data_IF_731997463739
#
_entry.id   IF_731997463739
#
_cell.length_a   1.000
_cell.length_b   1.000
_cell.length_c   1.000
_cell.angle_alpha   90.00
_cell.angle_beta   90.00
_cell.angle_gamma   90.00
#
_symmetry.space_group_name_H-M   'P 1'
#
loop_
_entity.id
_entity.type
_entity.pdbx_description
1 polymer ?
#
# COMPACT_ATOMS: atom_id res chain seq x y z
N UNK A 1 -6.77 0.74 24.61
CA UNK A 1 -6.81 1.15 23.69
C UNK A 1 -7.18 -0.01 22.96
N UNK A 2 -7.57 0.44 21.94
CA UNK A 2 -8.23 -0.57 20.87
C UNK A 2 -7.17 -1.10 20.12
N UNK A 3 -7.88 -2.51 19.69
CA UNK A 3 -6.62 -3.22 18.76
C UNK A 3 -7.63 -3.23 17.23
N UNK A 4 -6.22 -2.62 16.33
CA UNK A 4 -6.48 -3.19 15.07
C UNK A 4 -6.47 -4.56 14.20
N UNK A 5 -6.90 -5.32 13.23
CA UNK A 5 -6.76 -6.42 12.78
C UNK A 5 -6.26 -6.12 11.32
N UNK A 6 -5.31 -6.68 10.51
CA UNK A 6 -5.41 -6.51 9.44
C UNK A 6 -5.71 -8.38 8.63
N UNK A 7 -6.64 -8.48 7.51
CA UNK A 7 -7.58 -9.34 7.30
C UNK A 7 -6.90 -9.00 5.52
N UNK A 8 -7.02 -10.57 5.53
CA UNK A 8 -6.39 -10.54 4.30
C UNK A 8 -6.55 -11.57 3.11
N UNK A 9 -6.85 -11.87 2.02
CA UNK A 9 -7.77 -13.02 1.17
C UNK A 9 -7.10 -12.57 0.09
N UNK A 10 -7.14 -13.86 -1.38
CA UNK A 10 -6.32 -14.17 -2.07
C UNK A 10 -8.04 -13.91 -2.65
N UNK A 11 -7.78 -12.85 -4.19
CA UNK A 11 -8.46 -12.70 -5.10
C UNK A 11 -9.08 -14.15 -5.72
N UNK A 12 -10.36 -14.76 -5.62
CA UNK A 12 -11.10 -16.08 -6.18
C UNK A 12 -10.69 -16.25 -7.59
N UNK A 13 -9.61 -15.16 -8.46
CA UNK A 13 -8.59 -15.93 -9.77
C UNK A 13 -7.71 -16.42 -9.20
N UNK A 14 -7.51 -17.29 -10.02
CA UNK A 14 -6.08 -18.33 -10.28
C UNK A 14 -5.01 -17.32 -10.82
N UNK A 15 -4.78 -16.41 -11.22
CA UNK A 15 -4.08 -15.26 -11.46
C UNK A 15 -2.60 -14.26 -11.15
N UNK A 16 -2.18 -14.87 -9.85
CA UNK A 16 -1.04 -14.62 -9.49
C UNK A 16 -1.36 -12.99 -8.96
N UNK A 17 -2.32 -13.09 -8.59
CA UNK A 17 -3.02 -11.86 -8.02
C UNK A 17 -2.43 -11.15 -6.45
N UNK A 18 -1.89 -9.80 -6.21
CA UNK A 18 -1.87 -9.39 -5.05
C UNK A 18 -2.93 -9.91 -4.05
N UNK A 19 -2.91 -9.92 -2.90
CA UNK A 19 -4.05 -10.04 -1.61
C UNK A 19 -4.40 -8.95 -1.62
N UNK A 20 -5.93 -8.82 -1.46
CA UNK A 20 -6.82 -7.73 -1.01
C UNK A 20 -6.69 -7.62 0.62
N UNK A 21 -6.57 -6.90 0.84
CA UNK A 21 -6.22 -6.43 2.50
C UNK A 21 -7.43 -5.08 2.80
N UNK A 22 -7.87 -5.57 4.27
CA UNK A 22 -8.16 -4.42 4.93
C UNK A 22 -8.52 -4.43 6.48
N UNK A 23 -8.52 -3.82 7.42
CA UNK A 23 -8.77 -3.46 8.93
C UNK A 23 -10.11 -3.82 9.04
N UNK A 24 -9.96 -4.43 10.30
CA UNK A 24 -10.99 -4.34 11.19
C UNK A 24 -10.84 -4.06 12.57
N UNK A 25 -11.73 -3.80 13.48
CA UNK A 25 -11.61 -3.49 14.95
C UNK A 25 -11.40 -5.26 15.50
N UNK A 26 -10.49 -5.49 16.78
CA UNK A 26 -10.59 -7.00 17.07
C UNK A 26 -11.70 -7.16 17.41
N UNK A 27 -12.59 -6.85 17.82
CA UNK A 27 -14.33 -7.40 18.14
C UNK A 27 -14.80 -7.95 16.90
N UNK A 28 -14.33 -7.56 15.95
CA UNK A 28 -14.93 -7.94 14.23
C UNK A 28 -15.84 -7.15 14.38
N UNK A 29 -16.81 -5.80 14.76
CA UNK A 29 -17.89 -5.80 14.99
C UNK A 29 -17.80 -4.02 14.06
N UNK A 30 -16.53 -3.89 13.22
CA UNK A 30 -16.41 -2.78 12.80
C UNK A 30 -14.94 -2.97 11.62
N UNK A 31 -15.35 -3.23 10.39
CA UNK A 31 -14.84 -3.67 9.22
C UNK A 31 -14.15 -1.66 8.60
N UNK A 32 -13.17 -1.69 8.05
CA UNK A 32 -12.65 -0.07 6.81
C UNK A 32 -12.39 -1.10 5.99
N UNK A 33 -13.35 -0.74 4.88
CA UNK A 33 -13.10 -1.16 3.36
C UNK A 33 -12.67 -0.72 2.89
N UNK A 34 -11.72 -1.41 1.59
CA UNK A 34 -11.22 -1.10 0.31
C UNK A 34 -11.99 -1.47 -0.79
N UNK A 35 -11.45 -1.08 -2.37
CA UNK A 35 -11.87 -1.40 -3.30
C UNK A 35 -12.37 -2.81 -3.20
N UNK A 36 -11.98 -4.29 -2.65
CA UNK A 36 -11.80 -5.62 -2.67
C UNK A 36 -13.28 -5.56 -1.85
N UNK A 37 -13.47 -4.84 -0.73
CA UNK A 37 -14.45 -5.19 0.61
C UNK A 37 -13.97 -5.04 1.81
N UNK A 38 -14.57 -6.01 2.74
CA UNK A 38 -13.99 -5.41 4.00
C UNK A 38 -14.28 -7.20 4.91
N UNK A 39 -14.96 -8.35 4.17
CA UNK A 39 -15.22 -9.31 4.68
C UNK A 39 -14.50 -10.80 4.47
N UNK A 40 -14.46 -11.30 5.31
CA UNK A 40 -13.90 -12.61 4.91
C UNK A 40 -12.72 -12.58 5.36
N UNK A 41 -11.61 -13.95 4.44
CA UNK A 41 -10.24 -13.93 4.61
C UNK A 41 -9.98 -14.31 5.64
N UNK A 42 -8.15 -14.37 6.34
CA UNK A 42 -7.65 -14.81 7.37
C UNK A 42 -6.89 -13.45 8.35
N UNK A 43 -6.73 -13.61 9.17
CA UNK A 43 -6.17 -12.26 9.83
C UNK A 43 -4.22 -12.65 9.39
N UNK A 44 -4.22 -11.63 9.14
CA UNK A 44 -2.85 -11.60 8.90
C UNK A 44 -1.64 -11.13 10.15
N UNK A 45 -2.31 -10.17 10.48
CA UNK A 45 -1.50 -9.46 11.91
C UNK A 45 -2.59 -8.50 12.80
N UNK A 46 -2.20 -8.13 13.83
CA UNK A 46 -3.07 -7.36 14.81
C UNK A 46 -1.90 -6.20 15.56
N UNK A 47 -2.69 -5.06 16.04
CA UNK A 47 -1.72 -4.10 17.14
C UNK A 47 -2.56 -3.14 17.62
N UNK A 48 -2.45 -2.68 18.60
CA UNK A 48 -2.78 -1.88 19.63
C UNK A 48 -3.10 -0.10 18.74
N UNK A 49 -4.02 0.46 18.98
CA UNK A 49 -4.12 1.74 17.84
C UNK A 49 -5.22 2.16 18.64
N UNK A 50 -5.53 3.57 18.24
CA UNK A 50 -6.35 4.31 18.31
C UNK A 50 -7.62 3.86 17.19
N UNK A 51 -9.01 3.07 17.48
CA UNK A 51 -9.56 2.80 16.96
C UNK A 51 -10.50 4.43 15.56
N UNK A 52 -11.08 5.33 16.88
CA UNK A 52 -11.09 6.73 16.07
C UNK A 52 -10.66 7.15 15.59
N UNK A 53 -8.93 7.15 15.51
CA UNK A 53 -8.43 7.69 14.86
C UNK A 53 -8.30 6.86 13.45
N UNK A 54 -8.17 5.36 13.70
CA UNK A 54 -8.59 4.74 12.27
C UNK A 54 -9.83 4.82 11.64
N UNK A 55 -10.54 5.46 11.92
CA UNK A 55 -12.14 6.20 11.52
C UNK A 55 -11.40 7.05 10.96
N UNK A 56 -11.44 7.86 11.76
CA UNK A 56 -11.07 9.44 10.69
C UNK A 56 -10.17 9.08 9.71
N UNK A 57 -8.95 8.55 10.02
CA UNK A 57 -8.62 8.00 8.79
C UNK A 57 -9.14 7.25 7.15
N UNK A 58 -9.90 6.88 7.45
CA UNK A 58 -10.50 5.86 6.75
C UNK A 58 -11.60 6.80 6.18
N UNK A 59 -12.40 7.22 6.73
CA UNK A 59 -13.26 8.54 5.98
C UNK A 59 -13.16 9.14 4.48
N UNK A 60 -14.07 9.73 4.17
CA UNK A 60 -15.13 9.57 3.87
C UNK A 60 -15.98 8.09 3.80
N UNK A 61 -15.30 7.63 2.47
CA UNK A 61 -15.90 6.06 1.82
C UNK A 61 -14.67 4.52 1.86
N UNK A 62 -14.50 4.93 3.75
CA UNK A 62 -13.55 3.64 3.99
C UNK A 62 -12.09 3.75 3.03
N UNK A 63 -11.67 4.29 2.31
CA UNK A 63 -10.43 3.83 1.11
C UNK A 63 -9.52 5.24 1.35
N UNK A 64 -9.61 5.80 2.94
CA UNK A 64 -8.22 6.46 3.56
C UNK A 64 -7.73 7.89 2.57
N UNK A 65 -8.68 8.84 1.81
CA UNK A 65 -8.58 9.42 1.23
C UNK A 65 -7.70 8.98 -0.48
N UNK A 66 -7.37 7.40 -0.42
CA UNK A 66 -6.89 7.16 -1.55
C UNK A 66 -8.16 7.03 -2.44
N UNK A 67 -8.04 8.36 -4.15
CA UNK A 67 -8.73 8.50 -4.30
C UNK A 67 -9.05 7.81 -5.68
N UNK A 68 -8.36 7.26 -6.82
CA UNK A 68 -7.85 6.69 -7.71
C UNK A 68 -7.44 5.71 -7.31
N UNK A 69 -8.19 4.32 -7.99
CA UNK A 69 -7.19 2.60 -7.93
C UNK A 69 -5.76 2.82 -8.80
N UNK A 70 -5.43 2.35 -8.56
CA UNK A 70 -3.92 2.14 -9.52
C UNK A 70 -2.74 3.00 -9.69
N UNK A 71 -3.54 4.68 -9.24
CA UNK A 71 -2.93 5.85 -9.43
C UNK A 71 -2.67 6.16 -8.40
N UNK A 72 -3.38 6.47 -7.66
CA UNK A 72 -2.86 6.55 -6.08
C UNK A 72 -2.41 5.48 -5.21
N UNK A 73 -3.00 4.32 -5.57
CA UNK A 73 -2.86 2.92 -5.07
C UNK A 73 -3.89 1.98 -4.60
N UNK A 74 -3.34 0.93 -4.02
CA UNK A 74 -4.22 -0.08 -3.76
C UNK A 74 -4.74 -0.53 -2.59
N UNK A 75 -5.50 -1.40 -2.47
CA UNK A 75 -6.22 -2.01 -1.25
C UNK A 75 -5.22 -1.80 -0.31
N UNK A 76 -3.88 -2.11 -0.30
CA UNK A 76 -2.81 -2.01 0.55
C UNK A 76 -2.57 -0.93 1.26
N UNK A 77 -2.32 0.56 0.52
CA UNK A 77 -2.22 2.00 0.81
C UNK A 77 -3.44 2.22 1.63
N UNK A 78 -4.47 1.72 1.58
CA UNK A 78 -5.39 1.90 2.43
C UNK A 78 -6.06 1.29 3.45
N UNK A 79 -5.11 0.10 3.58
CA UNK A 79 -5.02 -0.47 4.50
C UNK A 79 -4.15 -0.08 5.71
N UNK A 80 -3.05 0.14 5.11
CA UNK A 80 -1.73 0.64 5.54
C UNK A 80 -1.83 2.24 6.14
N UNK A 81 -2.84 3.06 5.59
CA UNK A 81 -3.24 4.21 6.46
C UNK A 81 -3.92 4.17 7.40
N UNK A 82 -4.96 3.35 7.25
CA UNK A 82 -6.10 2.95 8.50
C UNK A 82 -5.28 2.39 10.07
N UNK A 83 -3.96 1.52 9.36
CA UNK A 83 -3.29 0.82 10.63
C UNK A 83 -2.16 1.77 11.21
N UNK A 84 -1.69 3.08 10.59
CA UNK A 84 -1.23 3.74 11.03
C UNK A 84 -1.03 4.54 13.07
N UNK A 85 -2.24 4.14 13.24
CA UNK A 85 -2.10 4.63 14.65
C UNK A 85 -1.90 3.18 15.35
N UNK A 86 -1.74 1.59 14.96
CA UNK A 86 -1.61 0.57 15.32
C UNK A 86 0.10 0.37 15.55
N UNK A 87 0.53 0.93 14.48
CA UNK A 87 2.37 1.19 14.13
C UNK A 87 2.68 -0.22 13.48
N UNK A 88 1.71 -0.42 12.62
CA UNK A 88 2.07 -1.43 11.79
C UNK A 88 1.73 -1.62 10.17
N UNK A 89 2.16 -2.49 9.29
CA UNK A 89 1.74 -2.19 7.91
C UNK A 89 1.20 -3.95 7.54
N UNK A 90 0.62 -3.67 6.07
CA UNK A 90 0.55 -5.36 5.39
C UNK A 90 1.37 -6.30 5.30
N UNK A 91 2.18 -5.95 5.88
CA UNK A 91 3.55 -6.65 5.29
C UNK A 91 3.30 -7.91 6.08
N UNK A 92 3.60 -9.28 4.92
CA UNK A 92 3.25 -10.39 4.85
C UNK A 92 1.96 -10.72 3.83
N UNK A 93 0.96 -9.49 3.28
CA UNK A 93 0.06 -9.50 2.51
C UNK A 93 1.35 -9.78 0.99
N UNK A 94 0.72 -10.57 -0.03
CA UNK A 94 1.27 -11.34 -1.04
C UNK A 94 1.42 -9.84 -2.15
N UNK A 95 2.49 -9.59 -2.67
CA UNK A 95 2.25 -8.38 -3.99
C UNK A 95 2.17 -7.15 -3.12
N UNK A 96 2.45 -7.06 -1.79
CA UNK A 96 2.67 -5.63 -0.64
C UNK A 96 4.09 -5.41 -0.96
N UNK A 97 4.94 -5.74 -1.81
CA UNK A 97 6.40 -5.19 -1.72
C UNK A 97 6.34 -4.69 -2.64
N UNK A 98 5.70 -5.26 -3.99
CA UNK A 98 5.73 -4.65 -5.29
C UNK A 98 4.55 -3.37 -5.42
N UNK A 99 3.24 -3.52 -4.36
CA UNK A 99 2.37 -2.59 -4.42
C UNK A 99 3.05 -1.34 -3.74
N UNK A 100 3.90 -1.55 -2.49
CA UNK A 100 5.02 -0.45 -2.07
C UNK A 100 6.02 0.28 -2.85
N UNK A 101 6.49 -0.51 -4.07
CA UNK A 101 7.55 -0.03 -4.64
C UNK A 101 7.05 0.88 -5.42
N UNK A 102 5.93 0.72 -5.94
CA UNK A 102 4.87 1.74 -7.01
C UNK A 102 4.68 2.37 -6.38
N UNK A 103 3.43 2.49 -5.04
CA UNK A 103 3.27 3.82 -4.77
C UNK A 103 3.12 4.24 -3.27
N UNK A 104 4.57 3.84 -3.24
CA UNK A 104 4.82 3.90 -0.99
C UNK A 104 3.60 3.40 -0.24
N UNK A 105 4.57 2.82 0.94
CA UNK A 105 3.50 2.47 2.31
C UNK A 105 2.34 3.00 2.07
N UNK A 106 1.94 3.94 2.14
CA UNK A 106 0.34 5.31 2.33
C UNK A 106 0.21 5.59 0.61
N UNK A 107 0.42 4.81 -0.19
CA UNK A 107 0.12 6.05 -1.41
C UNK A 107 0.57 7.32 -2.48
N UNK A 108 0.32 7.28 -3.13
CA UNK A 108 0.53 8.48 -3.64
C UNK A 108 -0.23 9.60 -3.52
N UNK A 109 0.23 10.78 -3.33
CA UNK A 109 -0.77 12.00 -3.35
C UNK A 109 -1.23 11.87 -4.60
N UNK A 110 -0.50 12.32 -5.90
CA UNK A 110 -1.14 12.53 -7.35
C UNK A 110 -1.41 13.96 -7.01
N UNK A 111 -2.37 14.57 -8.89
CA UNK A 111 -2.49 15.49 -8.99
C UNK A 111 -3.83 15.55 -9.28
N UNK A 112 -4.62 16.95 -9.77
CA UNK A 112 -6.09 16.19 -9.75
C UNK A 112 -6.43 15.96 -11.43
N UNK A 113 -7.29 15.18 -11.77
CA UNK A 113 -8.38 14.81 -10.84
C UNK A 113 -7.88 13.65 -9.22
N UNK A 114 -6.81 12.61 -9.23
CA UNK A 114 -6.63 12.25 -8.71
C UNK A 114 -5.89 12.23 -7.37
N UNK A 115 -6.64 13.85 -6.51
CA UNK A 115 -5.69 13.76 -5.77
C UNK A 115 -5.72 12.81 -4.25
N UNK A 116 -4.69 12.55 -3.72
CA UNK A 116 -5.00 12.00 -2.97
C UNK A 116 -4.37 12.27 -0.89
N UNK A 117 -4.42 12.97 -0.73
CA UNK A 117 -3.76 13.82 0.58
C UNK A 117 -3.43 12.81 1.54
N UNK A 118 -2.34 12.76 2.33
CA UNK A 118 -2.44 11.54 3.44
C UNK A 118 -2.20 12.43 4.57
N UNK A 119 -3.48 12.45 5.60
CA UNK A 119 -4.23 12.86 6.63
C UNK A 119 -3.82 11.89 7.89
N UNK A 120 -2.84 12.53 8.89
CA UNK A 120 -2.52 11.07 10.03
C UNK A 120 -3.55 11.45 10.78
N UNK A 121 -3.79 12.51 11.11
CA UNK A 121 -4.95 13.01 12.59
C UNK A 121 -4.18 12.56 13.42
N UNK A 122 -3.06 12.96 13.65
CA UNK A 122 -2.34 13.00 14.78
C UNK A 122 -2.66 13.72 16.15
N UNK A 123 -3.90 13.94 16.26
CA UNK A 123 -4.51 14.79 17.55
C UNK A 123 -5.97 13.72 17.73
N UNK A 124 -6.25 13.12 16.91
CA UNK A 124 -7.44 12.05 16.91
C UNK A 124 -6.92 10.95 18.09
N UNK A 125 -7.86 10.76 19.29
CA UNK A 125 -7.23 9.61 20.23
C UNK A 125 -8.80 8.51 20.52
N UNK A 126 -8.70 7.67 21.39
CA UNK A 126 -9.69 6.99 21.89
C UNK A 126 -10.08 5.81 20.89
N UNK A 127 -11.40 5.57 21.51
CA UNK A 127 -11.68 4.04 20.90
C UNK A 127 -13.16 4.03 20.29
N UNK A 128 -13.67 3.51 19.31
CA UNK A 128 -15.16 3.34 19.34
C UNK A 128 -15.96 2.36 19.67
N UNK A 129 -17.02 2.69 19.90
CA UNK A 129 -18.23 1.74 20.97
C UNK A 129 -18.04 0.48 20.27
N UNK A 130 -18.21 0.10 19.36
CA UNK A 130 -18.21 -0.85 18.79
C UNK A 130 -17.04 -2.06 18.20
N UNK A 131 -15.98 -1.14 19.37
CA UNK A 131 -14.75 -1.39 18.88
C UNK A 131 -13.88 -2.16 20.61
N UNK A 132 -14.72 -1.60 21.29
CA UNK A 132 -14.72 -1.60 22.91
C UNK A 132 -15.55 -2.86 23.80
N UNK A 133 -16.81 -2.74 22.88
CA UNK A 133 -17.68 -3.64 23.72
C UNK A 133 -17.15 -5.59 23.59
N UNK A 134 -17.52 -6.23 24.76
CA UNK A 134 -17.41 -7.67 24.86
C UNK A 134 -17.50 -8.11 23.63
N UNK A 135 -16.73 -8.81 22.93
CA UNK A 135 -16.45 -9.43 21.80
C UNK A 135 -17.45 -10.34 21.69
N UNK A 136 -18.06 -10.97 20.36
CA UNK A 136 -19.11 -11.85 20.21
C UNK A 136 -18.02 -13.04 21.20
N UNK A 137 -18.58 -14.13 21.72
CA UNK A 137 -17.66 -15.52 22.28
C UNK A 137 -17.51 -15.90 20.76
N UNK A 138 -16.22 -15.76 20.17
CA UNK A 138 -15.98 -16.23 19.05
C UNK A 138 -14.96 -17.12 19.64
N UNK A 139 -15.01 -18.33 18.95
CA UNK A 139 -14.03 -19.79 19.30
C UNK A 139 -12.99 -19.07 19.46
N UNK A 140 -12.11 -20.31 20.44
CA UNK A 140 -11.24 -19.43 21.09
C UNK A 140 -9.98 -18.55 20.68
N UNK A 141 -10.39 -16.87 20.80
CA UNK A 141 -8.97 -16.24 20.29
C UNK A 141 -8.08 -16.46 20.50
N UNK A 142 -6.89 -16.46 20.08
CA UNK A 142 -5.58 -16.52 20.62
C UNK A 142 -5.11 -15.16 21.36
N UNK A 143 -4.91 -15.44 22.45
CA UNK A 143 -4.33 -14.43 23.53
C UNK A 143 -3.65 -13.32 23.10
N UNK A 144 -3.70 -11.60 22.97
CA UNK A 144 -3.12 -11.12 22.93
C UNK A 144 -1.90 -11.12 22.26
N UNK A 145 -0.83 -10.83 21.19
CA UNK A 145 0.69 -11.75 20.88
C UNK A 145 1.47 -10.58 20.98
N UNK A 146 2.51 -10.36 22.00
CA UNK A 146 3.20 -9.65 22.29
C UNK A 146 3.79 -9.06 21.07
N UNK A 147 3.99 -7.72 20.62
CA UNK A 147 4.81 -7.66 19.32
C UNK A 147 5.99 -7.95 19.04
N UNK A 148 5.98 -9.13 17.94
CA UNK A 148 7.53 -9.71 17.49
C UNK A 148 8.89 -8.95 17.07
N UNK A 149 9.52 -9.30 17.01
CA UNK A 149 10.48 -9.13 16.34
C UNK A 149 10.35 -8.58 14.93
N UNK A 150 9.68 -8.89 14.13
CA UNK A 150 9.42 -8.13 12.65
C UNK A 150 8.06 -6.70 13.15
N UNK A 151 7.52 -6.62 14.32
CA UNK A 151 6.42 -5.69 14.21
C UNK A 151 7.59 -4.73 15.03
N UNK A 152 8.18 -4.96 16.05
CA UNK A 152 8.93 -3.84 16.24
C UNK A 152 10.09 -3.37 14.91
N UNK A 153 10.74 -3.84 14.13
CA UNK A 153 11.03 -3.72 12.97
C UNK A 153 10.07 -2.80 12.01
N UNK A 154 9.12 -3.29 11.98
CA UNK A 154 7.86 -2.12 11.12
C UNK A 154 7.78 -0.67 11.66
N UNK A 155 8.04 -0.43 13.31
CA UNK A 155 7.86 0.63 13.78
C UNK A 155 9.23 1.01 13.42
N UNK A 156 10.20 0.86 13.60
CA UNK A 156 11.69 1.72 13.03
C UNK A 156 11.74 1.86 11.75
N UNK A 157 11.15 0.70 10.30
CA UNK A 157 10.78 1.99 8.84
C UNK A 157 9.70 2.57 9.38
N UNK A 158 8.31 2.42 9.35
CA UNK A 158 7.56 3.45 9.73
C UNK A 158 8.09 4.58 10.27
N UNK A 159 8.89 5.11 11.02
CA UNK A 159 9.30 6.02 11.27
C UNK A 159 9.99 6.94 10.61
N UNK A 160 11.12 6.29 9.86
CA UNK A 160 11.84 6.67 9.34
C UNK A 160 11.31 6.86 7.19
N UNK A 161 9.70 6.15 7.06
CA UNK A 161 9.13 6.74 5.99
C UNK A 161 8.24 8.20 6.54
N UNK A 162 8.05 8.21 7.86
CA UNK A 162 6.80 9.49 8.14
C UNK A 162 8.02 10.50 8.07
N UNK A 163 9.47 10.23 8.94
CA UNK A 163 10.32 11.84 8.16
C UNK A 163 10.21 12.22 6.88
N UNK A 164 10.34 11.21 5.98
CA UNK A 164 10.69 10.85 4.16
C UNK A 164 9.16 12.19 4.18
N UNK A 165 7.92 11.55 4.22
CA UNK A 165 6.63 12.40 4.19
C UNK A 165 6.73 13.88 4.71
N UNK A 166 7.15 14.12 6.21
CA UNK A 166 7.31 15.01 6.97
C UNK A 166 7.92 16.12 6.58
N UNK A 167 9.61 15.51 5.82
CA UNK A 167 9.91 16.67 5.05
C UNK A 167 9.64 17.33 3.58
N UNK A 168 8.36 16.07 2.73
CA UNK A 168 7.92 16.48 1.77
C UNK A 168 6.71 17.03 2.01
N UNK A 169 6.38 17.52 3.43
CA UNK A 169 5.27 18.00 3.95
C UNK A 169 4.61 19.52 2.85
N UNK A 170 5.43 20.58 2.16
CA UNK A 170 5.17 21.37 1.74
C UNK A 170 4.76 20.85 -0.15
N UNK A 171 5.37 20.22 0.03
CA UNK A 171 5.60 19.30 -1.70
C UNK A 171 4.30 18.89 -2.06
N UNK A 172 3.87 18.21 -0.45
CA UNK A 172 2.48 17.12 -1.54
C UNK A 172 1.53 18.07 -0.55
N UNK A 173 1.15 18.69 -0.26
CA UNK A 173 0.24 19.53 0.78
C UNK A 173 -0.15 21.20 -0.95
N UNK A 174 0.99 21.14 -1.95
CA UNK A 174 0.79 22.27 -2.66
C UNK A 174 -0.18 21.68 -3.73
N UNK A 175 -0.75 23.20 -4.34
CA UNK A 175 -2.00 23.05 -5.09
C UNK A 175 -1.94 22.19 -6.68
N UNK A 176 -0.24 22.60 -6.97
CA UNK A 176 0.30 22.13 -8.38
C UNK A 176 1.57 21.63 -7.84
N UNK A 177 1.80 20.19 -7.31
CA UNK A 177 3.20 19.97 -7.11
C UNK A 177 3.99 19.74 -8.06
N UNK A 178 5.35 20.27 -8.65
CA UNK A 178 6.16 20.00 -9.66
C UNK A 178 6.21 18.08 -10.04
N UNK A 179 5.69 17.92 -11.00
CA UNK A 179 6.00 15.81 -10.97
C UNK A 179 7.89 15.47 -10.88
N UNK A 180 8.10 16.53 -11.52
CA UNK A 180 9.78 15.65 -10.88
C UNK A 180 9.77 15.88 -9.65
N UNK A 181 9.74 16.78 -8.75
CA UNK A 181 9.60 16.86 -6.91
C UNK A 181 9.20 15.44 -7.03
N UNK A 182 7.59 15.49 -7.34
CA UNK A 182 7.19 13.66 -6.89
C UNK A 182 7.67 12.35 -7.19
N UNK A 183 8.01 12.67 -8.32
CA UNK A 183 8.75 11.04 -8.45
C UNK A 183 9.96 10.91 -7.61
N UNK A 184 11.01 12.03 -7.38
CA UNK A 184 11.97 12.14 -6.51
C UNK A 184 11.50 12.02 -5.50
N UNK A 185 10.47 12.35 -4.86
CA UNK A 185 10.18 11.86 -3.25
C UNK A 185 9.85 9.67 -3.33
N UNK A 186 8.85 9.90 -4.36
CA UNK A 186 8.74 8.01 -4.81
C UNK A 186 9.99 7.16 -4.58
N UNK A 187 10.80 7.88 -5.79
CA UNK A 187 12.47 7.23 -5.99
C UNK A 187 12.79 7.40 -4.09
N UNK A 188 12.65 7.98 -3.83
CA UNK A 188 13.12 8.11 -2.30
C UNK A 188 12.91 7.20 -1.26
N UNK A 189 11.66 6.96 -1.54
CA UNK A 189 10.75 5.77 -0.85
C UNK A 189 11.06 4.70 -0.97
N UNK A 190 11.35 4.51 -2.26
CA UNK A 190 11.84 3.07 -2.50
C UNK A 190 13.14 2.54 -2.26
N UNK A 191 13.92 3.84 -2.39
CA UNK A 191 15.12 3.40 -1.76
C UNK A 191 15.32 3.08 -0.54
N UNK A 192 14.51 3.41 0.40
CA UNK A 192 14.36 4.01 1.84
C UNK A 192 13.92 2.69 2.37
N UNK A 193 13.07 1.78 1.24
CA UNK A 193 12.42 0.52 1.56
C UNK A 193 13.51 -0.57 1.07
N UNK A 194 14.55 -0.31 -0.10
CA UNK A 194 15.23 -1.23 -0.52
C UNK A 194 16.77 -1.36 0.89
N UNK A 195 16.73 -0.03 1.36
CA UNK A 195 17.77 -0.45 2.62
C UNK A 195 17.19 -0.66 3.60
N UNK A 196 15.97 -0.88 4.13
CA UNK A 196 15.41 -1.42 4.97
C UNK A 196 15.51 -2.89 4.97
N UNK A 197 15.10 -3.81 3.43
CA UNK A 197 14.85 -5.07 3.43
C UNK A 197 16.49 -5.51 2.86
N UNK A 198 17.32 -5.01 2.10
CA UNK A 198 18.19 -5.68 1.66
C UNK A 198 19.01 -5.47 2.74
N UNK A 199 19.51 -4.47 3.87
CA UNK A 199 20.12 -3.66 4.36
C UNK A 199 21.68 -3.93 3.77
N UNK A 200 22.95 -4.59 4.35
CA UNK A 200 24.22 -4.91 3.80
C UNK A 200 24.08 -5.72 2.47
N UNK A 201 22.93 -6.24 2.43
CA UNK A 201 23.25 -6.27 1.02
C UNK A 201 23.11 -5.77 -0.88
N UNK A 202 22.42 -4.15 -0.04
CA UNK A 202 22.28 -3.34 -0.60
C UNK A 202 23.88 -2.41 -1.37
N UNK A 203 24.50 -2.91 -1.92
CA UNK A 203 25.96 -1.82 -2.59
C UNK A 203 25.76 -1.01 -2.70
N UNK A 204 26.59 -0.19 -2.99
CA UNK A 204 26.14 1.06 -3.82
C UNK A 204 26.12 1.46 -5.20
N UNK A 205 26.55 0.37 -5.60
CA UNK A 205 26.27 -0.53 -7.26
C UNK A 205 24.98 -0.58 -7.41
N UNK A 206 24.65 -1.56 -6.38
CA UNK A 206 23.07 -1.76 -6.34
C UNK A 206 22.17 -0.83 -6.45
N UNK A 207 22.61 -0.08 -5.38
CA UNK A 207 21.44 1.51 -5.12
C UNK A 207 21.41 2.05 -6.45
N UNK A 208 22.28 2.10 -7.26
CA UNK A 208 22.65 3.27 -8.46
C UNK A 208 21.33 2.48 -9.76
N UNK A 209 22.10 0.97 -9.38
CA UNK A 209 20.60 0.56 -10.42
C UNK A 209 19.63 0.64 -10.43
N UNK A 210 19.08 0.02 -9.18
CA UNK A 210 17.91 0.64 -8.13
C UNK A 210 17.66 1.71 -8.80
N UNK A 211 17.85 3.03 -8.34
CA UNK A 211 17.47 4.17 -8.73
C UNK A 211 17.06 4.76 -9.76
N UNK A 212 18.09 4.36 -11.04
CA UNK A 212 17.79 4.27 -12.36
C UNK A 212 16.52 3.64 -13.08
N UNK A 213 16.68 2.15 -12.06
CA UNK A 213 15.26 1.56 -12.56
C UNK A 213 13.60 2.26 -12.26
N UNK A 214 13.87 2.30 -10.67
CA UNK A 214 13.06 2.92 -10.64
C UNK A 214 12.90 4.65 -11.25
N UNK A 215 13.47 5.27 -11.47
CA UNK A 215 13.00 6.57 -11.96
C UNK A 215 12.66 6.43 -13.55
N UNK A 216 12.99 5.44 -14.44
CA UNK A 216 12.85 5.16 -15.72
C UNK A 216 11.13 4.39 -15.77
N UNK A 217 10.70 3.89 -14.51
CA UNK A 217 9.26 3.19 -14.07
C UNK A 217 8.46 4.80 -13.96
N UNK A 218 8.69 5.38 -13.26
CA UNK A 218 8.20 6.85 -13.06
C UNK A 218 7.89 7.53 -14.32
N UNK A 219 9.32 7.67 -15.42
CA UNK A 219 8.73 8.51 -15.96
C UNK A 219 7.47 7.78 -17.11
N UNK A 220 7.56 6.22 -17.16
CA UNK A 220 6.91 5.27 -17.65
C UNK A 220 5.26 5.72 -17.07
N UNK A 221 5.39 5.47 -15.96
CA UNK A 221 3.89 5.79 -15.09
C UNK A 221 3.12 6.96 -15.44
N UNK A 222 4.08 8.00 -15.59
CA UNK A 222 3.51 9.62 -15.58
C UNK A 222 2.92 9.69 -16.79
N UNK A 223 3.45 9.14 -17.91
CA UNK A 223 3.27 9.07 -19.49
C UNK A 223 1.81 8.24 -19.42
N UNK A 224 2.12 6.81 -18.36
CA UNK A 224 0.18 6.38 -19.02
C UNK A 224 -0.42 7.11 -17.78
N UNK A 225 -0.61 7.45 -16.84
CA UNK A 225 -1.37 8.26 -16.20
C UNK A 225 -1.89 9.69 -17.24
N UNK A 226 -0.86 10.03 -17.64
CA UNK A 226 -1.75 11.37 -18.39
C UNK A 226 -2.27 10.67 -19.36
N UNK A 227 -2.25 9.93 -20.21
CA UNK A 227 -3.28 9.14 -21.32
C UNK A 227 -4.19 8.78 -20.73
N UNK A 228 -4.22 8.20 -19.80
CA UNK A 228 -5.89 7.80 -18.78
C UNK A 228 -6.45 9.20 -18.66
N UNK A 229 -5.98 10.12 -17.59
CA UNK A 229 -6.77 11.55 -18.01
C UNK A 229 -7.16 12.22 -18.59
N UNK A 230 -6.16 12.01 -19.93
CA UNK A 230 -6.46 12.61 -21.00
C UNK A 230 -7.91 12.28 -21.39
N UNK A 231 -8.42 10.57 -21.46
CA UNK A 231 -9.48 10.02 -22.19
C UNK A 231 -8.59 9.60 -23.00
N UNK A 232 -7.79 9.43 -23.43
CA UNK A 232 -6.86 8.64 -24.63
C UNK A 232 -6.80 7.32 -24.49
N UNK A 233 -7.10 6.90 -23.35
CA UNK A 233 -7.53 5.01 -22.81
C UNK A 233 -8.57 4.99 -21.93
N UNK A 234 -9.34 3.95 -22.14
CA UNK A 234 -10.35 3.45 -21.23
C UNK A 234 -9.75 2.80 -19.35
N UNK A 235 -10.45 2.72 -18.87
CA UNK A 235 -9.76 2.03 -17.64
C UNK A 235 -9.46 0.59 -17.74
N UNK A 236 -9.98 -0.10 -18.55
CA UNK A 236 -9.56 -1.74 -19.04
C UNK A 236 -8.15 -1.41 -19.82
N UNK A 237 -7.70 -0.71 -20.67
CA UNK A 237 -6.68 -0.54 -21.47
C UNK A 237 -5.75 -0.24 -20.44
N UNK A 238 -5.95 1.12 -19.70
CA UNK A 238 -4.95 1.72 -18.44
C UNK A 238 -4.69 0.05 -17.45
N UNK A 239 -5.85 -0.46 -17.12
CA UNK A 239 -5.62 -1.31 -15.96
C UNK A 239 -4.43 -2.41 -16.63
N UNK A 240 -4.53 -2.84 -18.13
CA UNK A 240 -3.73 -3.93 -18.70
C UNK A 240 -2.64 -2.80 -18.95
N UNK A 241 -2.09 -2.13 -19.36
CA UNK A 241 -0.88 -1.16 -19.41
C UNK A 241 0.26 -1.13 -17.96
N UNK A 242 -1.13 -0.87 -17.21
CA UNK A 242 -0.30 -1.21 -16.05
C UNK A 242 0.33 -2.27 -15.26
N UNK A 243 -0.37 -3.47 -15.71
CA UNK A 243 -0.06 -4.48 -15.60
C UNK A 243 1.18 -4.81 -16.70
N UNK A 244 1.44 -4.72 -17.36
CA UNK A 244 2.59 -4.86 -18.73
C UNK A 244 3.50 -4.05 -17.88
N UNK A 245 3.67 -2.88 -17.42
CA UNK A 245 4.36 -2.05 -16.98
C UNK A 245 5.06 -2.25 -15.88
N UNK A 246 4.09 -2.88 -14.58
CA UNK A 246 4.66 -3.86 -13.63
C UNK A 246 5.14 -4.79 -13.84
N UNK A 247 4.94 -5.75 -14.65
CA UNK A 247 5.99 -7.26 -14.75
C UNK A 247 7.16 -7.07 -15.58
N UNK A 248 7.37 -5.42 -16.78
CA UNK A 248 8.44 -5.60 -17.48
C UNK A 248 9.42 -5.13 -16.03
N UNK A 249 8.90 -3.93 -14.88
CA UNK A 249 9.45 -3.42 -14.05
C UNK A 249 9.94 -4.62 -13.01
N UNK A 250 9.98 -5.72 -12.85
CA UNK A 250 10.06 -6.80 -11.58
C UNK A 250 10.89 -7.87 -12.72
N UNK A 251 10.85 -8.06 -13.93
CA UNK A 251 11.75 -8.35 -15.36
C UNK A 251 12.97 -7.45 -14.94
N UNK A 252 13.44 -6.23 -15.13
CA UNK A 252 14.07 -5.33 -14.97
C UNK A 252 14.66 -6.01 -13.23
N UNK A 253 14.51 -5.43 -12.62
CA UNK A 253 14.40 -5.57 -11.28
C UNK A 253 15.06 -7.59 -11.27
N UNK A 254 14.58 -8.22 -11.56
CA UNK A 254 15.80 -9.64 -11.62
C UNK A 254 16.67 -9.54 -12.30
N UNK A 255 16.80 -8.73 -13.51
CA UNK A 255 17.97 -9.03 -14.30
C UNK A 255 18.73 -8.19 -13.61
N UNK A 256 18.63 -6.69 -12.85
CA UNK A 256 19.69 -6.13 -12.00
C UNK A 256 20.42 -6.88 -11.31
N UNK A 257 19.91 -7.42 -10.06
CA UNK A 257 19.63 -8.30 -8.69
C UNK A 257 19.91 -10.18 -8.61
N UNK A 258 20.86 -10.32 -8.03
CA UNK A 258 20.72 -11.87 -7.44
C UNK A 258 20.01 -12.18 -7.08
N UNK A 259 19.66 -13.17 -7.76
CA UNK A 259 18.35 -14.57 -7.01
C UNK A 259 17.53 -13.91 -5.35
N UNK A 260 19.09 -13.95 -4.65
CA UNK A 260 18.52 -13.89 -3.13
C UNK A 260 18.06 -12.35 -2.69
N UNK A 261 18.85 -11.65 -3.62
CA UNK A 261 18.82 -10.20 -3.59
C UNK A 261 17.15 -9.58 -3.76
N UNK A 262 16.65 -10.23 -5.36
CA UNK A 262 15.48 -9.83 -5.73
C UNK A 262 14.56 -10.40 -4.60
N UNK A 263 14.39 -12.02 -4.14
CA UNK A 263 13.32 -12.82 -2.96
C UNK A 263 13.61 -11.88 -1.53
N UNK A 264 14.73 -11.52 -1.33
CA UNK A 264 14.84 -10.30 -0.04
C UNK A 264 13.95 -9.15 -0.30
N UNK A 265 13.59 -8.75 -1.67
CA UNK A 265 13.34 -7.28 -1.72
C UNK A 265 11.76 -7.49 -1.51
N UNK A 266 11.33 -8.52 -3.11
CA UNK A 266 10.10 -8.52 -3.10
C UNK A 266 9.40 -9.64 -2.62
N UNK A 267 9.63 -10.41 -1.87
CA UNK A 267 9.17 -11.71 -1.44
C UNK A 267 8.66 -12.41 -2.52
N UNK A 268 9.32 -12.97 -3.59
CA UNK A 268 9.07 -13.42 -4.51
C UNK A 268 10.00 -14.09 -5.60
N UNK A 269 9.72 -15.55 -5.90
CA UNK A 269 10.87 -15.83 -6.81
C UNK A 269 11.19 -15.14 -8.16
N UNK A 270 12.42 -15.25 -8.28
CA UNK A 270 12.66 -14.82 -9.69
C UNK A 270 11.59 -15.43 -10.61
N UNK A 271 11.26 -14.37 -12.10
CA UNK A 271 10.41 -14.91 -12.99
C UNK A 271 8.37 -15.56 -12.37
N UNK A 272 8.81 -14.96 -10.80
CA UNK A 272 7.26 -14.97 -10.45
C UNK A 272 6.74 -13.48 -10.62
N UNK A 273 5.65 -13.30 -11.08
CA UNK A 273 5.21 -11.99 -11.22
C UNK A 273 3.77 -11.63 -10.46
N UNK A 274 3.47 -10.35 -9.88
CA UNK A 274 2.86 -10.06 -9.41
C UNK A 274 2.00 -9.34 -9.91
N UNK A 275 0.67 -9.44 -10.75
CA UNK A 275 -0.10 -7.73 -11.05
C UNK A 275 -0.87 -7.38 -9.95
N UNK A 276 -1.05 -5.74 -9.73
CA UNK A 276 -2.09 -5.36 -8.75
C UNK A 276 -3.07 -4.70 -9.20
N UNK A 277 -3.74 -4.87 -10.66
CA UNK A 277 -5.03 -4.79 -11.40
C UNK A 277 -6.13 -5.45 -11.24
N UNK A 278 -6.64 -5.76 -9.69
CA UNK A 278 -7.90 -6.56 -10.02
C UNK A 278 -8.72 -6.27 -11.06
N UNK A 279 -9.12 -7.86 -12.08
CA UNK A 279 -10.27 -7.25 -12.82
C UNK A 279 -11.37 -7.06 -12.81
N UNK A 280 -11.88 -7.41 -11.35
CA UNK A 280 -13.27 -7.89 -11.20
C UNK A 280 -13.12 -5.80 -10.29
N UNK A 281 -12.28 -5.38 -9.59
CA UNK A 281 -12.22 -3.83 -8.88
C UNK A 281 -12.13 -3.31 -10.51
N UNK A 282 -11.29 -3.33 -11.14
CA UNK A 282 -11.34 -2.01 -12.67
C UNK A 282 -12.71 -2.27 -13.25
N UNK A 283 -13.21 -3.48 -13.54
CA UNK A 283 -14.63 -3.42 -13.77
C UNK A 283 -15.51 -2.70 -13.08
N UNK A 284 -15.18 -3.00 -11.80
CA UNK A 284 -16.50 -1.72 -11.41
C UNK A 284 -16.25 -0.59 -10.70
N UNK A 285 -15.14 0.11 -11.14
CA UNK A 285 -14.25 1.01 -11.01
C UNK A 285 -14.77 1.97 -12.49
N UNK A 286 -13.98 1.53 -13.57
CA UNK A 286 -13.88 1.92 -14.74
C UNK A 286 -14.53 1.02 -15.89
N UNK A 287 -15.71 0.01 -16.12
CA UNK A 287 -16.61 -0.46 -16.49
C UNK A 287 -17.46 0.67 -17.25
N UNK A 288 -18.16 0.24 -18.21
CA UNK A 288 -19.47 1.08 -18.29
C UNK A 288 -20.50 0.99 -17.15
N UNK A 289 -20.99 1.80 -16.71
CA UNK A 289 -21.96 1.60 -15.71
C UNK A 289 -23.33 0.72 -16.51
N UNK A 290 -23.83 0.19 -15.59
CA UNK A 290 -24.95 -0.51 -15.39
C UNK A 290 -26.27 0.29 -15.57
#
# INVERSE_FOLDING_TARGET
>A
MGTLVVRHYLTDSFARLADHTYVECGTGKKGWSCWGGKTGGKELRRGTGSTSRADRIAQPDEKAGIRCYLVNGVCHQSANRILLPARITVRGARGYRISETLFGPYGRTGTRPCRSPFYKYRNTSGDLAECTAKARPAVAEPAPRALSADDKLDWHYIRGVLKIYDQAGSLLQGRSPDPAALANFQVRLFLYMAEFNLGPLLSRRLAAHLEKARRNLEKKRMRLERSFVEKEMDGHDFANAFNRMTIAFEDEMADIMKPHEYTTLFDLEPGEHVVLADPTIVKAIYGPGE
#
